data_IF_828260845000
#
_entry.id   IF_828260845000
#
_cell.length_a   1.000
_cell.length_b   1.000
_cell.length_c   1.000
_cell.angle_alpha   90.00
_cell.angle_beta   90.00
_cell.angle_gamma   90.00
#
_symmetry.space_group_name_H-M   'P 1'
#
loop_
_entity.id
_entity.type
_entity.pdbx_description
1 polymer ?
#
# COMPACT_ATOMS: atom_id res chain seq x y z
N UNK A 1 25.88 8.84 29.41
CA UNK A 1 26.03 9.07 27.77
C UNK A 1 25.67 8.24 27.23
N UNK A 2 26.40 7.17 27.32
CA UNK A 2 26.35 5.70 26.66
C UNK A 2 24.81 5.58 26.16
N UNK A 3 23.82 5.44 27.12
CA UNK A 3 22.31 5.38 27.41
C UNK A 3 21.82 6.60 26.19
N UNK A 4 21.98 7.54 25.99
CA UNK A 4 20.78 8.05 24.85
C UNK A 4 21.42 8.00 23.43
N UNK A 5 22.91 7.74 23.31
CA UNK A 5 24.08 7.44 22.11
C UNK A 5 22.82 5.43 21.49
N UNK A 6 22.75 4.68 22.42
CA UNK A 6 22.15 3.62 21.88
C UNK A 6 20.97 3.75 22.10
N UNK A 7 20.19 4.63 22.48
CA UNK A 7 18.54 4.88 22.43
C UNK A 7 18.75 5.49 20.88
N UNK A 8 19.31 6.53 21.16
CA UNK A 8 19.48 6.81 19.19
C UNK A 8 19.32 6.20 18.27
N UNK A 9 20.82 5.33 17.95
CA UNK A 9 20.54 4.26 17.76
C UNK A 9 19.83 3.11 16.92
N UNK A 10 19.27 2.81 18.05
CA UNK A 10 17.43 1.71 18.11
C UNK A 10 16.60 2.59 17.30
N UNK A 11 16.96 3.86 17.78
CA UNK A 11 15.46 4.45 17.69
C UNK A 11 15.92 4.85 14.99
N UNK A 12 16.94 5.09 14.95
CA UNK A 12 17.18 4.91 13.54
C UNK A 12 17.25 3.66 13.08
N UNK A 13 17.44 2.65 13.87
CA UNK A 13 17.08 1.51 13.27
C UNK A 13 15.72 1.16 13.08
N UNK A 14 14.59 1.56 13.67
CA UNK A 14 13.31 1.30 14.06
C UNK A 14 13.00 2.22 12.40
N UNK A 15 13.61 3.58 12.32
CA UNK A 15 13.18 4.69 11.23
C UNK A 15 13.95 4.26 10.08
N UNK A 16 14.86 3.48 9.92
CA UNK A 16 15.32 1.96 8.69
C UNK A 16 14.21 1.37 8.31
N UNK A 17 13.96 0.06 9.27
CA UNK A 17 12.68 -0.41 9.05
C UNK A 17 11.61 -0.29 8.70
N UNK A 18 11.07 0.76 9.13
CA UNK A 18 9.37 1.50 8.21
C UNK A 18 10.01 1.75 7.65
N UNK A 19 11.11 2.59 6.84
CA UNK A 19 10.78 3.15 5.33
C UNK A 19 11.21 1.60 4.47
N UNK A 20 12.20 0.58 4.53
CA UNK A 20 12.20 -0.88 4.06
C UNK A 20 10.38 -1.87 4.08
N UNK A 21 9.76 -1.75 5.02
CA UNK A 21 8.59 -2.02 5.00
C UNK A 21 7.74 -1.32 4.26
N UNK A 22 7.54 0.27 3.95
CA UNK A 22 7.21 1.17 3.02
C UNK A 22 7.30 0.70 1.77
N UNK A 23 8.42 0.02 1.15
CA UNK A 23 9.09 0.15 -0.02
C UNK A 23 8.07 -0.96 -0.08
N UNK A 24 8.08 -2.06 0.57
CA UNK A 24 7.74 -3.47 0.37
C UNK A 24 6.17 -3.53 -0.07
N UNK A 25 5.18 -2.46 1.47
CA UNK A 25 3.82 -2.09 0.88
C UNK A 25 3.42 -1.55 -0.58
N UNK A 26 4.57 -0.88 -0.86
CA UNK A 26 4.04 -0.19 -2.35
C UNK A 26 4.35 -0.41 -3.10
N UNK A 27 5.33 -1.77 -3.29
CA UNK A 27 5.43 -2.58 -4.47
C UNK A 27 4.24 -3.95 -4.19
N UNK A 28 3.70 -4.17 -3.02
CA UNK A 28 2.98 -5.23 -3.19
C UNK A 28 1.40 -4.52 -3.90
N UNK A 29 1.47 -2.80 -3.96
CA UNK A 29 -0.17 -2.29 -3.46
C UNK A 29 0.06 -2.15 -5.63
N UNK A 30 1.52 -1.99 -5.61
CA UNK A 30 1.35 -1.80 -7.46
C UNK A 30 1.09 -2.60 -8.26
N UNK A 31 1.89 -3.82 -7.59
CA UNK A 31 1.31 -5.61 -7.74
C UNK A 31 -0.15 -5.95 -7.92
N UNK A 32 -0.64 -5.75 -7.44
CA UNK A 32 -2.21 -5.72 -6.68
C UNK A 32 -3.08 -4.64 -7.57
N UNK A 33 -2.79 -3.64 -8.19
CA UNK A 33 -3.82 -2.90 -9.04
C UNK A 33 -3.49 -2.84 -10.39
N UNK A 34 -1.84 -3.44 -10.55
CA UNK A 34 -2.09 -4.68 -11.97
C UNK A 34 -2.96 -5.28 -12.34
N UNK A 35 -3.09 -6.35 -11.49
CA UNK A 35 -3.61 -7.23 -11.35
C UNK A 35 -5.37 -7.00 -11.29
N UNK A 36 -5.68 -5.80 -10.72
CA UNK A 36 -7.07 -5.43 -10.72
C UNK A 36 -7.45 -4.79 -11.78
N UNK A 37 -6.06 -4.00 -12.52
CA UNK A 37 -6.64 -3.34 -14.05
C UNK A 37 -6.79 -4.78 -15.39
N UNK A 38 -6.47 -5.43 -14.69
CA UNK A 38 -5.95 -6.47 -15.64
C UNK A 38 -7.59 -7.50 -15.93
N UNK A 39 -8.05 -7.55 -14.30
CA UNK A 39 -9.07 -8.35 -14.02
C UNK A 39 -10.56 -6.89 -14.71
N UNK A 40 -10.50 -5.47 -14.48
CA UNK A 40 -11.39 -4.80 -15.21
C UNK A 40 -11.37 -5.04 -16.25
N UNK A 41 -10.24 -5.31 -16.92
CA UNK A 41 -9.76 -4.96 -18.54
C UNK A 41 -11.17 -6.50 -19.16
N UNK A 42 -10.68 -7.56 -18.33
CA UNK A 42 -11.66 -8.59 -18.57
C UNK A 42 -13.04 -8.84 -18.49
N UNK A 43 -13.35 -7.66 -17.36
CA UNK A 43 -14.65 -7.51 -17.06
C UNK A 43 -15.20 -7.10 -18.05
N UNK A 44 -14.69 -5.85 -18.34
CA UNK A 44 -15.19 -4.77 -19.57
C UNK A 44 -15.14 -5.65 -20.65
N UNK A 45 -14.47 -6.68 -21.82
CA UNK A 45 -14.64 -7.39 -22.54
C UNK A 45 -15.49 -8.26 -22.20
N UNK A 46 -16.08 -9.03 -21.34
CA UNK A 46 -17.02 -9.80 -21.29
C UNK A 46 -17.97 -8.97 -21.22
N UNK A 47 -18.27 -8.08 -20.57
CA UNK A 47 -19.79 -6.84 -20.30
C UNK A 47 -20.00 -7.04 -21.99
N UNK A 48 -19.17 -6.36 -22.81
CA UNK A 48 -19.34 -6.38 -24.38
C UNK A 48 -20.04 -7.83 -24.93
N UNK A 49 -19.55 -8.70 -24.39
CA UNK A 49 -19.77 -10.44 -25.35
C UNK A 49 -20.90 -10.86 -24.37
N UNK A 50 -21.13 -10.07 -23.31
CA UNK A 50 -22.76 -10.51 -23.24
C UNK A 50 -24.07 -9.63 -22.99
N UNK A 51 -23.42 -8.70 -23.87
CA UNK A 51 -24.50 -7.29 -24.06
C UNK A 51 -25.54 -7.98 -25.32
N UNK A 52 -25.07 -9.18 -25.71
CA UNK A 52 -25.37 -9.23 -27.43
C UNK A 52 -26.85 -9.65 -27.20
N UNK A 53 -27.34 -10.80 -26.26
CA UNK A 53 -28.69 -10.97 -26.43
C UNK A 53 -29.40 -10.70 -24.50
N UNK A 54 -30.79 -10.37 -24.74
CA UNK A 54 -31.30 -9.51 -23.46
C UNK A 54 -31.45 -10.83 -22.73
N UNK A 55 -31.20 -11.97 -22.47
CA UNK A 55 -31.40 -13.04 -22.00
C UNK A 55 -29.59 -12.87 -21.11
N UNK A 56 -28.63 -13.34 -21.80
CA UNK A 56 -27.46 -13.11 -21.30
C UNK A 56 -26.86 -11.60 -20.92
N UNK A 57 -27.64 -10.69 -21.11
CA UNK A 57 -27.65 -9.36 -20.76
C UNK A 57 -27.90 -9.38 -19.46
N UNK A 58 -29.32 -10.00 -18.78
CA UNK A 58 -29.32 -9.90 -17.50
C UNK A 58 -28.86 -10.48 -16.71
N UNK A 59 -28.28 -12.14 -16.61
CA UNK A 59 -27.95 -12.75 -15.71
C UNK A 59 -26.36 -12.36 -15.91
N UNK A 60 -25.51 -11.78 -17.02
CA UNK A 60 -24.42 -10.99 -16.94
C UNK A 60 -24.26 -9.83 -16.26
N UNK A 61 -25.24 -8.79 -16.18
CA UNK A 61 -25.29 -7.84 -15.52
C UNK A 61 -25.26 -8.47 -13.84
N UNK A 62 -26.43 -8.96 -12.88
CA UNK A 62 -26.30 -9.62 -11.79
C UNK A 62 -24.33 -10.23 -11.56
N UNK A 63 -23.94 -10.96 -13.03
CA UNK A 63 -22.45 -11.39 -12.11
C UNK A 63 -21.28 -10.48 -12.00
N UNK A 64 -21.54 -9.67 -13.18
CA UNK A 64 -20.69 -8.80 -13.55
C UNK A 64 -20.48 -7.62 -12.70
N UNK A 65 -21.48 -7.30 -11.77
CA UNK A 65 -22.10 -5.99 -10.52
C UNK A 65 -21.07 -6.81 -9.83
N UNK A 66 -21.34 -8.26 -9.19
CA UNK A 66 -20.95 -9.04 -8.30
C UNK A 66 -18.98 -8.82 -8.06
N UNK A 67 -18.69 -8.95 -9.02
CA UNK A 67 -17.27 -8.86 -9.77
C UNK A 67 -16.62 -7.49 -9.68
N UNK A 68 -17.46 -6.96 -9.87
CA UNK A 68 -17.52 -5.03 -10.36
C UNK A 68 -17.13 -4.47 -8.52
N UNK A 69 -18.17 -5.48 -7.65
CA UNK A 69 -18.07 -4.81 -6.37
C UNK A 69 -17.01 -4.92 -5.78
N UNK A 70 -16.59 -6.60 -6.06
CA UNK A 70 -15.01 -6.99 -5.33
C UNK A 70 -13.78 -6.66 -5.37
N UNK A 71 -13.55 -5.99 -7.12
CA UNK A 71 -12.87 -5.29 -7.69
C UNK A 71 -12.79 -4.00 -6.64
N UNK A 72 -14.06 -3.17 -6.93
CA UNK A 72 -14.06 -1.82 -6.09
C UNK A 72 -13.40 -2.25 -4.67
N UNK A 73 -13.83 -2.99 -3.85
CA UNK A 73 -13.62 -3.33 -2.50
C UNK A 73 -11.53 -3.84 -2.61
N UNK A 74 -11.52 -4.10 -3.51
CA UNK A 74 -9.98 -5.02 -3.71
C UNK A 74 -9.60 -3.28 -3.99
N UNK A 75 -9.43 -2.29 -4.80
CA UNK A 75 -8.94 -1.02 -5.01
C UNK A 75 -9.10 0.06 -3.83
N UNK A 76 -10.03 -0.30 -3.10
CA UNK A 76 -10.17 0.54 -1.78
C UNK A 76 -9.32 0.00 -0.97
N UNK A 77 -8.67 -1.44 -0.43
CA UNK A 77 -8.11 -2.01 0.54
C UNK A 77 -6.57 -1.31 -0.48
N UNK A 78 -6.09 -1.63 -1.77
CA UNK A 78 -4.97 -1.12 -2.48
C UNK A 78 -4.61 -0.07 -1.53
N UNK A 79 -5.59 0.79 -1.84
CA UNK A 79 -5.11 2.85 -1.43
C UNK A 79 -5.40 2.44 0.05
N UNK A 80 -5.96 1.76 0.84
CA UNK A 80 -5.58 2.14 2.30
C UNK A 80 -4.29 1.62 2.37
N UNK A 81 -3.63 0.63 1.86
CA UNK A 81 -2.03 0.62 2.01
C UNK A 81 -1.27 1.18 1.74
N UNK A 82 -1.80 1.84 0.07
CA UNK A 82 -0.63 2.93 0.08
C UNK A 82 -0.35 4.13 0.87
N UNK A 83 -1.55 4.60 1.50
CA UNK A 83 -1.59 5.60 2.45
C UNK A 83 -0.85 5.00 3.18
N UNK A 84 -1.34 3.77 4.38
CA UNK A 84 -0.43 3.30 5.46
C UNK A 84 1.48 3.29 4.83
N UNK A 85 1.38 2.70 4.07
CA UNK A 85 3.31 2.76 3.09
C UNK A 85 3.63 4.10 3.62
N UNK A 86 2.58 5.57 2.74
CA UNK A 86 3.31 6.86 2.99
C UNK A 86 3.33 7.35 4.31
N UNK A 87 2.51 6.64 4.83
CA UNK A 87 3.02 6.93 6.76
C UNK A 87 4.00 6.41 7.40
N UNK A 88 4.55 5.28 7.10
CA UNK A 88 5.47 4.41 7.53
C UNK A 88 6.93 5.43 6.49
N UNK A 89 6.47 5.82 5.64
CA UNK A 89 8.01 6.10 4.60
C UNK A 89 7.84 7.59 5.60
N UNK A 90 6.91 8.56 5.40
CA UNK A 90 7.02 9.83 6.46
C UNK A 90 7.40 9.15 8.07
N UNK A 91 6.83 8.60 8.63
CA UNK A 91 6.94 8.39 10.25
C UNK A 91 8.73 7.61 10.38
N UNK A 92 8.78 7.27 9.35
CA UNK A 92 10.31 6.24 9.29
C UNK A 92 11.52 7.44 9.23
N UNK A 93 11.25 8.36 8.10
CA UNK A 93 12.09 9.61 8.08
C UNK A 93 12.31 10.27 9.06
N UNK A 94 11.06 10.94 9.63
CA UNK A 94 10.88 11.71 10.93
C UNK A 94 11.95 10.96 12.57
N UNK A 95 11.77 9.41 12.37
CA UNK A 95 12.55 8.61 13.15
C UNK A 95 13.88 8.83 13.13
N UNK A 96 14.46 8.86 12.03
CA UNK A 96 16.04 8.75 11.42
C UNK A 96 16.58 10.20 12.12
N UNK A 97 15.90 11.06 11.40
CA UNK A 97 16.16 12.55 11.94
C UNK A 97 16.56 13.14 13.47
N UNK A 98 15.43 12.57 14.16
CA UNK A 98 15.01 12.76 15.60
C UNK A 98 16.30 11.40 16.54
N UNK A 99 16.64 10.28 15.59
CA UNK A 99 17.62 9.53 16.48
C UNK A 99 19.15 9.77 16.12
N UNK A 100 18.96 10.75 14.96
CA UNK A 100 20.57 11.76 14.77
C UNK A 100 20.91 12.11 15.52
N UNK A 101 19.70 13.30 15.67
CA UNK A 101 19.75 14.59 16.73
C UNK A 101 20.14 13.58 18.04
N UNK A 102 19.75 12.87 18.73
CA UNK A 102 19.96 11.98 20.09
C UNK A 102 21.37 11.61 20.15
N UNK A 103 21.82 11.28 18.79
CA UNK A 103 23.04 10.71 18.95
C UNK A 103 24.16 11.52 18.74
N UNK A 104 23.92 13.16 18.00
CA UNK A 104 24.44 13.84 18.16
C UNK A 104 25.12 14.65 19.70
N UNK A 105 23.58 15.03 19.92
CA UNK A 105 23.77 15.52 21.61
C UNK A 105 24.16 14.57 22.57
N UNK A 106 24.07 13.24 22.04
CA UNK A 106 24.80 12.53 23.55
C UNK A 106 26.38 12.33 22.94
N UNK A 107 27.02 12.70 22.16
CA UNK A 107 28.09 12.93 21.58
C UNK A 107 28.71 14.23 22.04
N UNK A 108 28.19 15.32 22.39
CA UNK A 108 28.79 16.68 22.44
C UNK A 108 28.91 16.56 23.93
N UNK A 109 28.18 15.64 24.87
CA UNK A 109 28.55 15.74 26.11
C UNK A 109 29.24 14.70 26.49
#
# INVERSE_FOLDING_TARGET
MRTKRISGIIIVLIGVALILSSFYIRSRVRSGRQEISEAQSTVSKGKKLFSVTPITKEVGKGFMNSVQKKINEATGKADSYAVLATWFQIGGSVFIVLGAVLIYIGRKK
#
